data_IF_783897948461
#
_entry.id   IF_783897948461
#
_cell.length_a   1.000
_cell.length_b   1.000
_cell.length_c   1.000
_cell.angle_alpha   90.00
_cell.angle_beta   90.00
_cell.angle_gamma   90.00
#
_symmetry.space_group_name_H-M   'P 1'
#
loop_
_entity.id
_entity.type
_entity.pdbx_description
1 polymer ?
#
# COMPACT_ATOMS: atom_id res chain seq x y z
N UNK A 1 -28.36 21.06 17.13
CA UNK A 1 -27.91 20.59 15.58
C UNK A 1 -27.81 22.24 15.01
N UNK A 2 -28.29 23.13 15.11
CA UNK A 2 -27.85 24.93 14.45
C UNK A 2 -26.70 24.95 14.89
N UNK A 3 -26.43 25.14 16.75
CA UNK A 3 -25.23 25.73 17.22
C UNK A 3 -24.15 24.77 16.83
N UNK A 4 -24.25 23.78 17.16
CA UNK A 4 -23.08 22.96 16.79
C UNK A 4 -22.66 23.13 14.75
N UNK A 5 -23.76 22.66 13.94
CA UNK A 5 -23.85 23.37 12.46
C UNK A 5 -22.72 24.94 12.23
N UNK A 6 -23.07 25.76 13.30
CA UNK A 6 -22.94 27.05 12.92
C UNK A 6 -21.29 27.38 13.43
N UNK A 7 -21.05 26.69 14.48
CA UNK A 7 -19.52 26.48 15.38
C UNK A 7 -18.77 25.80 13.80
N UNK A 8 -19.30 24.70 13.70
CA UNK A 8 -18.13 23.69 12.87
C UNK A 8 -17.95 24.58 11.32
N UNK A 9 -19.28 25.70 10.71
CA UNK A 9 -18.96 26.19 9.35
C UNK A 9 -18.68 27.73 9.62
N UNK A 10 -17.63 28.03 10.79
CA UNK A 10 -17.01 29.04 11.37
C UNK A 10 -16.40 29.88 10.36
N UNK A 11 -16.80 30.89 9.64
CA UNK A 11 -15.89 31.53 8.27
C UNK A 11 -14.37 31.82 8.74
N UNK A 12 -14.34 32.46 9.92
CA UNK A 12 -13.09 32.68 10.45
C UNK A 12 -11.83 31.08 10.46
N UNK A 13 -12.10 30.07 10.33
CA UNK A 13 -11.43 28.82 10.27
C UNK A 13 -11.59 28.27 8.81
N UNK A 14 -12.52 28.55 8.16
CA UNK A 14 -12.64 28.22 6.99
C UNK A 14 -12.21 28.43 5.60
N UNK A 15 -12.26 30.39 6.15
CA UNK A 15 -12.24 30.97 4.45
C UNK A 15 -11.14 32.23 4.80
N UNK A 16 -10.31 32.30 3.92
CA UNK A 16 -9.33 33.16 3.90
C UNK A 16 -10.29 34.95 4.03
N UNK A 17 -9.27 35.83 4.64
CA UNK A 17 -10.17 37.32 5.22
C UNK A 17 -10.39 38.13 4.39
N UNK A 18 -11.77 38.32 4.90
CA UNK A 18 -12.49 39.18 3.57
C UNK A 18 -13.60 38.05 2.78
N UNK A 19 -13.74 36.86 3.39
CA UNK A 19 -14.96 36.04 2.50
C UNK A 19 -15.40 35.48 3.27
N UNK A 20 -16.68 35.27 2.93
CA UNK A 20 -17.99 34.73 3.81
C UNK A 20 -18.15 33.31 3.18
N UNK A 21 -19.71 32.53 3.90
CA UNK A 21 -20.04 31.36 2.72
C UNK A 21 -21.37 32.43 1.71
N UNK A 22 -21.30 33.82 2.10
CA UNK A 22 -22.51 34.30 0.75
C UNK A 22 -21.72 34.22 -0.50
N UNK A 23 -20.79 34.67 -0.17
CA UNK A 23 -19.91 35.16 -1.48
C UNK A 23 -19.75 33.96 -2.27
N UNK A 24 -19.81 32.41 -1.97
CA UNK A 24 -19.26 30.98 -2.70
C UNK A 24 -20.80 30.26 -2.59
N UNK A 25 -21.77 30.87 -2.30
CA UNK A 25 -23.80 30.10 -2.63
C UNK A 25 -24.10 30.96 -3.94
N UNK A 26 -23.75 32.52 -4.09
CA UNK A 26 -24.17 32.93 -5.11
C UNK A 26 -23.12 33.17 -6.03
N UNK A 27 -22.84 32.09 -6.94
CA UNK A 27 -22.35 32.26 -8.28
C UNK A 27 -22.95 32.80 -9.62
N UNK A 28 -21.80 33.32 -10.15
CA UNK A 28 -22.02 34.45 -11.69
C UNK A 28 -23.08 33.36 -12.45
N UNK A 29 -23.85 33.68 -13.33
CA UNK A 29 -24.53 32.29 -13.91
C UNK A 29 -23.52 31.77 -14.58
N UNK A 30 -24.19 30.69 -14.63
CA UNK A 30 -23.46 29.30 -15.21
C UNK A 30 -21.52 29.28 -14.79
N UNK A 31 -21.81 29.57 -13.28
CA UNK A 31 -20.50 28.85 -12.78
C UNK A 31 -21.25 28.23 -11.80
N UNK A 32 -20.25 26.98 -11.28
CA UNK A 32 -21.10 26.18 -9.73
C UNK A 32 -19.46 26.30 -8.89
N UNK A 33 -19.57 27.07 -7.72
CA UNK A 33 -18.38 26.35 -6.57
C UNK A 33 -18.58 24.81 -5.95
N UNK A 34 -17.98 24.11 -5.71
CA UNK A 34 -17.74 23.07 -4.53
C UNK A 34 -18.75 23.20 -3.86
N UNK A 35 -19.47 22.29 -3.49
CA UNK A 35 -20.76 22.59 -2.00
C UNK A 35 -20.37 21.38 -1.30
N UNK A 36 -20.26 21.21 -0.03
CA UNK A 36 -20.04 19.75 1.03
C UNK A 36 -20.85 18.96 0.72
N UNK A 37 -22.14 19.10 0.30
CA UNK A 37 -23.18 18.63 0.09
C UNK A 37 -22.89 17.33 -1.09
N UNK A 38 -21.69 17.68 -1.97
CA UNK A 38 -21.18 16.80 -3.17
C UNK A 38 -20.68 15.84 -2.63
N UNK A 39 -19.67 15.93 -1.55
CA UNK A 39 -19.03 14.97 -0.86
C UNK A 39 -20.16 13.94 -0.48
N UNK A 40 -21.47 13.96 -0.37
CA UNK A 40 -22.32 12.65 -0.04
C UNK A 40 -22.38 11.51 -1.06
N UNK A 41 -22.06 12.33 -2.64
CA UNK A 41 -22.25 11.64 -3.50
C UNK A 41 -21.51 9.96 -3.41
N UNK A 42 -20.00 10.42 -2.82
CA UNK A 42 -19.21 9.61 -2.88
C UNK A 42 -19.23 8.35 -1.94
N UNK A 43 -20.13 8.49 -0.96
CA UNK A 43 -20.54 7.36 -0.64
C UNK A 43 -21.34 6.42 -0.97
N UNK A 44 -22.45 6.67 -1.94
CA UNK A 44 -23.04 5.36 -2.43
C UNK A 44 -22.53 4.88 -3.65
N UNK A 45 -21.42 6.02 -4.32
CA UNK A 45 -20.80 5.54 -5.15
C UNK A 45 -20.01 4.61 -4.79
N UNK A 46 -19.14 4.53 -3.48
CA UNK A 46 -18.04 3.79 -3.23
C UNK A 46 -19.01 2.43 -2.91
N UNK A 47 -20.51 2.03 -2.33
CA UNK A 47 -20.93 0.63 -2.23
C UNK A 47 -20.91 0.35 -4.10
N UNK A 48 -21.40 1.46 -5.05
CA UNK A 48 -21.20 0.46 -6.38
C UNK A 48 -20.21 0.26 -6.95
N UNK A 49 -18.74 0.87 -6.44
CA UNK A 49 -17.43 0.76 -6.70
C UNK A 49 -17.12 -1.44 -5.99
N UNK A 50 -17.90 -1.10 -4.68
CA UNK A 50 -17.44 -2.23 -3.81
C UNK A 50 -18.31 -3.65 -5.04
N UNK A 51 -19.49 -3.10 -5.00
CA UNK A 51 -20.31 -3.91 -5.97
C UNK A 51 -19.78 -4.67 -7.23
N UNK A 52 -19.22 -3.38 -8.21
CA UNK A 52 -18.24 -3.38 -9.56
C UNK A 52 -16.91 -4.34 -9.01
N UNK A 53 -16.19 -4.21 -8.04
CA UNK A 53 -15.16 -5.19 -7.38
C UNK A 53 -15.39 -6.34 -7.16
N UNK A 54 -16.61 -6.63 -6.49
CA UNK A 54 -16.72 -7.87 -6.67
C UNK A 54 -17.16 -8.86 -7.62
N UNK A 55 -18.00 -8.44 -8.67
CA UNK A 55 -18.41 -8.17 -10.14
C UNK A 55 -17.01 -8.88 -10.65
N UNK A 56 -16.23 -7.68 -10.76
CA UNK A 56 -15.30 -8.25 -11.60
C UNK A 56 -14.62 -9.17 -11.38
N UNK A 57 -13.71 -9.28 -9.52
CA UNK A 57 -13.17 -10.46 -9.29
C UNK A 57 -13.56 -11.94 -9.74
N UNK A 58 -14.92 -11.68 -9.75
CA UNK A 58 -15.60 -12.91 -10.13
C UNK A 58 -15.59 -13.60 -11.33
N UNK A 59 -15.82 -12.51 -12.50
CA UNK A 59 -16.13 -12.36 -13.71
C UNK A 59 -14.90 -11.95 -14.78
N UNK A 60 -14.13 -11.59 -14.14
CA UNK A 60 -12.86 -11.39 -15.09
C UNK A 60 -11.61 -11.74 -14.23
N UNK A 61 -11.69 -10.97 -12.94
CA UNK A 61 -10.11 -11.58 -12.09
C UNK A 61 -10.43 -13.15 -12.18
N UNK A 62 -11.05 -13.64 -11.71
CA UNK A 62 -11.20 -15.17 -11.14
C UNK A 62 -10.35 -16.19 -12.64
N UNK A 63 -11.33 -15.64 -13.78
CA UNK A 63 -10.87 -16.38 -14.85
C UNK A 63 -9.56 -16.08 -15.52
N UNK A 64 -8.79 -14.66 -15.33
CA UNK A 64 -7.74 -14.78 -15.73
C UNK A 64 -6.54 -15.20 -14.94
N UNK A 65 -6.89 -15.36 -13.26
CA UNK A 65 -5.78 -16.44 -12.36
C UNK A 65 -5.79 -17.56 -12.87
N UNK A 66 -7.16 -18.25 -13.17
CA UNK A 66 -7.28 -19.86 -13.94
C UNK A 66 -6.29 -19.78 -15.36
N UNK A 67 -6.21 -18.85 -15.99
CA UNK A 67 -5.59 -19.05 -17.76
C UNK A 67 -4.26 -18.87 -17.60
N UNK A 68 -4.09 -18.37 -16.35
CA UNK A 68 -2.51 -18.17 -15.64
C UNK A 68 -1.91 -19.42 -14.71
N UNK A 69 -2.89 -20.10 -14.88
CA UNK A 69 -2.64 -21.52 -13.91
C UNK A 69 -2.32 -21.04 -12.26
N UNK A 70 -2.79 -19.84 -12.00
CA UNK A 70 -2.98 -19.73 -10.83
C UNK A 70 -4.28 -20.16 -10.03
N UNK A 71 -3.45 -21.87 -9.40
CA UNK A 71 -4.98 -22.76 -8.93
C UNK A 71 -5.15 -21.80 -7.53
N UNK A 72 -6.65 -21.98 -7.16
CA UNK A 72 -6.83 -21.85 -5.55
C UNK A 72 -5.92 -22.97 -4.52
N UNK A 73 -5.29 -22.39 -3.94
CA UNK A 73 -4.62 -23.66 -3.07
C UNK A 73 -5.12 -24.51 -2.35
N UNK A 74 -5.11 -26.06 -2.63
CA UNK A 74 -5.65 -26.75 -1.44
C UNK A 74 -4.77 -26.62 -0.69
N UNK A 75 -4.65 -25.43 0.37
CA UNK A 75 -3.97 -25.94 1.67
C UNK A 75 -4.22 -27.26 2.57
N UNK A 76 -3.43 -27.91 2.69
CA UNK A 76 -3.70 -28.76 3.61
C UNK A 76 -4.32 -28.61 4.92
N UNK A 77 -5.50 -29.24 5.29
CA UNK A 77 -6.51 -28.57 6.19
C UNK A 77 -5.86 -28.92 7.59
N UNK A 78 -5.64 -28.25 8.52
CA UNK A 78 -5.65 -29.29 9.97
C UNK A 78 -6.07 -30.04 10.24
N UNK A 79 -6.09 -30.99 10.50
CA UNK A 79 -6.60 -32.26 11.22
C UNK A 79 -8.14 -31.78 11.87
N UNK A 80 -8.84 -32.12 11.87
CA UNK A 80 -10.41 -31.62 13.17
C UNK A 80 -9.68 -32.41 14.19
N UNK A 81 -9.58 -31.26 15.43
CA UNK A 81 -9.65 -31.29 16.18
C UNK A 81 -10.24 -30.29 17.23
N UNK A 82 -11.55 -30.63 18.09
CA UNK A 82 -12.35 -30.09 18.63
C UNK A 82 -11.84 -28.98 19.60
N UNK A 83 -11.08 -29.79 20.59
CA UNK A 83 -9.82 -29.18 21.86
C UNK A 83 -8.76 -28.04 21.03
N UNK A 84 -8.06 -28.73 19.85
CA UNK A 84 -7.32 -27.52 19.80
C UNK A 84 -7.91 -26.62 18.76
N UNK A 85 -8.97 -26.62 18.06
CA UNK A 85 -9.92 -25.46 17.42
C UNK A 85 -10.53 -24.62 18.22
N UNK A 86 -11.03 -25.23 19.65
CA UNK A 86 -11.64 -24.31 20.78
C UNK A 86 -10.22 -23.68 21.28
N UNK A 87 -9.22 -24.30 21.44
CA UNK A 87 -8.07 -23.04 22.22
C UNK A 87 -7.68 -22.22 21.00
N UNK A 88 -7.50 -22.53 19.37
CA UNK A 88 -6.77 -21.51 18.63
C UNK A 88 -8.15 -20.41 18.16
N UNK A 89 -9.46 -20.42 18.92
CA UNK A 89 -10.63 -19.45 18.30
C UNK A 89 -11.07 -19.01 19.66
N UNK A 90 -10.54 -19.14 21.10
CA UNK A 90 -10.87 -18.57 22.45
C UNK A 90 -9.83 -18.44 22.97
N UNK A 91 -8.81 -18.95 23.09
CA UNK A 91 -7.29 -18.50 23.87
C UNK A 91 -6.53 -18.06 23.35
N UNK A 92 -5.36 -18.09 22.20
CA UNK A 92 -4.57 -18.42 21.86
C UNK A 92 -4.16 -18.95 20.11
N UNK A 93 -3.53 -18.19 19.24
CA UNK A 93 -3.42 -18.47 17.86
C UNK A 93 -2.06 -19.07 17.82
N UNK A 94 -1.07 -19.00 18.82
CA UNK A 94 0.64 -19.00 19.44
C UNK A 94 0.53 -19.62 20.57
N UNK A 95 0.29 -20.68 20.86
CA UNK A 95 0.31 -21.23 22.68
C UNK A 95 2.07 -21.99 22.54
N UNK A 96 1.92 -20.96 23.80
CA UNK A 96 3.56 -21.13 24.45
C UNK A 96 3.92 -22.68 24.78
N UNK A 97 5.11 -23.14 24.92
CA UNK A 97 5.55 -24.39 25.28
C UNK A 97 5.02 -24.87 26.70
N UNK A 98 4.07 -23.94 27.36
CA UNK A 98 3.62 -24.85 28.87
C UNK A 98 2.33 -25.28 28.07
N UNK A 99 1.49 -24.80 27.54
CA UNK A 99 0.33 -24.77 26.60
C UNK A 99 -0.11 -26.27 25.46
N UNK A 100 1.46 -25.69 24.78
CA UNK A 100 1.84 -27.02 24.05
C UNK A 100 1.84 -28.41 25.02
N UNK A 101 1.97 -28.78 26.02
CA UNK A 101 2.69 -29.80 26.59
C UNK A 101 1.27 -30.28 27.33
N UNK A 102 0.30 -29.03 27.74
CA UNK A 102 -0.68 -29.40 28.08
C UNK A 102 -1.26 -30.20 27.28
N UNK A 103 -1.23 -29.41 25.82
CA UNK A 103 -2.63 -30.11 24.93
C UNK A 103 -2.07 -31.35 24.26
N UNK A 104 -0.78 -31.77 24.42
CA UNK A 104 -0.26 -32.93 24.16
C UNK A 104 -0.87 -33.97 25.01
N UNK A 105 -0.25 -33.59 26.20
CA UNK A 105 -0.75 -34.89 27.39
C UNK A 105 -2.57 -34.82 27.28
N UNK A 106 -3.07 -33.82 26.73
CA UNK A 106 -4.50 -33.60 26.93
C UNK A 106 -5.39 -34.95 25.77
N UNK A 107 -4.27 -34.80 24.49
CA UNK A 107 -4.52 -35.27 23.11
C UNK A 107 -3.86 -36.77 22.74
N UNK A 108 -2.96 -36.97 23.88
CA UNK A 108 -2.01 -37.82 23.58
C UNK A 108 -1.64 -38.12 22.72
N UNK A 109 -0.81 -36.74 21.81
CA UNK A 109 -0.19 -36.16 20.76
C UNK A 109 1.11 -35.77 21.08
N UNK A 110 1.92 -36.09 19.85
CA UNK A 110 3.41 -35.29 20.28
C UNK A 110 3.59 -33.87 20.56
N UNK A 111 4.02 -33.15 21.45
CA UNK A 111 4.21 -31.84 21.06
C UNK A 111 4.56 -31.11 19.57
N UNK A 112 5.35 -32.01 18.57
CA UNK A 112 5.81 -31.46 17.61
C UNK A 112 4.12 -31.76 16.39
N UNK A 113 3.14 -32.72 16.83
CA UNK A 113 2.30 -32.96 16.04
C UNK A 113 1.06 -31.64 16.24
N UNK A 114 1.07 -31.19 17.85
CA UNK A 114 0.48 -29.95 18.02
C UNK A 114 0.68 -29.03 17.69
N UNK A 115 2.00 -28.56 17.40
CA UNK A 115 2.56 -27.29 16.95
C UNK A 115 2.10 -27.21 15.31
N UNK A 116 2.24 -28.34 14.31
CA UNK A 116 2.50 -28.95 13.42
C UNK A 116 0.85 -28.22 12.95
N UNK A 117 -0.14 -28.58 13.91
CA UNK A 117 -1.71 -28.56 13.61
C UNK A 117 -1.67 -26.60 14.14
N UNK A 118 -1.43 -26.54 14.66
CA UNK A 118 -1.17 -24.88 15.32
C UNK A 118 -0.90 -24.03 13.86
N UNK A 119 0.29 -25.00 12.94
CA UNK A 119 1.06 -23.71 11.99
C UNK A 119 -0.13 -23.95 10.93
N UNK A 120 -0.87 -25.52 10.54
CA UNK A 120 -1.22 -25.55 9.41
C UNK A 120 -2.40 -25.02 9.55
N UNK A 121 -3.23 -24.55 10.88
CA UNK A 121 -4.20 -23.96 10.93
C UNK A 121 -4.49 -22.84 10.24
N UNK A 122 -2.99 -21.80 11.27
CA UNK A 122 -2.66 -20.37 11.16
C UNK A 122 -2.21 -20.25 9.35
N UNK A 123 -2.08 -21.35 9.08
CA UNK A 123 -2.12 -20.96 7.36
C UNK A 123 -3.10 -21.37 6.66
N UNK A 124 -3.80 -21.82 7.34
CA UNK A 124 -5.69 -21.82 6.51
C UNK A 124 -6.08 -20.91 6.64
N UNK A 125 -6.15 -20.23 7.72
CA UNK A 125 -6.29 -18.54 7.58
C UNK A 125 -5.60 -17.80 6.55
N UNK A 126 -4.69 -18.05 6.05
CA UNK A 126 -3.73 -17.29 5.29
C UNK A 126 -4.48 -16.84 4.31
N UNK A 127 -4.44 -16.53 3.02
CA UNK A 127 -5.13 -15.74 2.09
C UNK A 127 -4.45 -16.54 0.36
N UNK A 128 -5.28 -17.33 -0.20
CA UNK A 128 -4.54 -17.88 -1.27
C UNK A 128 -3.99 -16.91 -1.95
N UNK A 129 -2.90 -17.55 -2.71
CA UNK A 129 -2.42 -16.69 -3.99
C UNK A 129 -3.31 -16.28 -5.05
N UNK A 130 -4.17 -16.91 -5.74
CA UNK A 130 -5.51 -16.70 -6.07
C UNK A 130 -6.38 -15.57 -5.79
N UNK A 131 -6.76 -15.57 -4.45
CA UNK A 131 -7.57 -14.07 -4.07
C UNK A 131 -6.28 -12.58 -3.72
N UNK A 132 -5.17 -13.14 -3.50
CA UNK A 132 -4.39 -12.11 -3.64
C UNK A 132 -4.26 -11.23 -5.10
N UNK A 133 -4.07 -12.37 -6.10
CA UNK A 133 -4.16 -11.87 -7.57
C UNK A 133 -5.34 -10.96 -7.99
N UNK A 134 -6.74 -11.70 -7.69
CA UNK A 134 -7.95 -10.91 -8.22
C UNK A 134 -7.96 -9.70 -7.70
N UNK A 135 -7.57 -9.45 -5.98
CA UNK A 135 -7.19 -8.12 -5.55
C UNK A 135 -6.00 -7.34 -6.42
N UNK A 136 -5.60 -7.88 -6.48
CA UNK A 136 -4.43 -6.66 -7.32
C UNK A 136 -4.72 -6.52 -8.67
N UNK A 137 -5.79 -7.57 -9.04
CA UNK A 137 -5.88 -7.09 -10.59
C UNK A 137 -7.00 -5.92 -10.39
N UNK A 138 -8.10 -5.56 -9.29
CA UNK A 138 -8.87 -4.85 -9.50
C UNK A 138 -8.28 -3.72 -9.07
N UNK A 139 -7.62 -3.41 -8.16
CA UNK A 139 -6.38 -2.57 -8.17
C UNK A 139 -6.20 -2.23 -9.03
N UNK A 140 -5.22 -2.65 -9.96
CA UNK A 140 -4.18 -2.04 -11.07
C UNK A 140 -5.05 -1.97 -12.19
N UNK A 141 -6.37 -2.54 -12.47
CA UNK A 141 -7.13 -2.02 -13.25
C UNK A 141 -8.00 -0.59 -12.95
N UNK A 142 -8.28 -0.54 -11.85
CA UNK A 142 -8.70 0.61 -11.06
C UNK A 142 -7.72 1.98 -11.03
N UNK A 143 -6.92 2.10 -10.24
CA UNK A 143 -5.94 2.73 -10.88
C UNK A 143 -5.42 3.26 -11.78
N UNK A 144 -5.14 2.28 -12.75
CA UNK A 144 -4.53 2.34 -14.12
C UNK A 144 -5.37 3.38 -15.06
N UNK A 145 -6.57 2.69 -14.58
CA UNK A 145 -8.16 3.95 -15.63
C UNK A 145 -8.14 5.70 -14.74
N UNK A 146 -8.13 5.86 -13.78
CA UNK A 146 -7.99 6.96 -12.87
C UNK A 146 -6.92 7.89 -13.04
N UNK A 147 -5.68 7.10 -13.36
CA UNK A 147 -4.27 7.66 -13.36
C UNK A 147 -4.64 8.23 -14.93
N UNK A 148 -5.12 7.59 -15.85
CA UNK A 148 -5.19 8.13 -17.37
C UNK A 148 -6.05 9.33 -17.26
N UNK A 149 -7.43 9.00 -16.55
CA UNK A 149 -8.04 9.84 -16.98
C UNK A 149 -7.54 11.61 -16.54
N UNK A 150 -6.97 11.31 -15.18
CA UNK A 150 -6.64 12.54 -13.79
C UNK A 150 -5.29 13.43 -14.94
N UNK A 151 -4.30 12.40 -15.75
CA UNK A 151 -3.29 12.51 -16.20
C UNK A 151 -3.65 13.76 -17.52
N UNK A 152 -4.92 12.85 -18.56
CA UNK A 152 -5.77 13.19 -19.15
C UNK A 152 -6.39 14.73 -19.83
N UNK A 153 -6.92 14.98 -17.67
CA UNK A 153 -7.29 15.95 -17.31
C UNK A 153 -6.42 17.29 -17.36
N UNK A 154 -5.61 16.89 -16.35
CA UNK A 154 -4.58 17.60 -16.04
C UNK A 154 -3.56 18.41 -16.99
N UNK A 155 -3.00 17.30 -17.74
CA UNK A 155 -2.54 17.81 -18.93
C UNK A 155 -3.45 19.37 -19.83
N UNK A 156 -4.12 18.87 -19.67
CA UNK A 156 -5.34 20.30 -20.52
C UNK A 156 -5.39 21.45 -19.60
N UNK A 157 -5.05 21.37 -18.24
CA UNK A 157 -5.23 22.49 -17.51
C UNK A 157 -3.95 22.73 -16.78
N UNK A 158 -4.23 24.57 -16.64
CA UNK A 158 -2.81 25.86 -16.46
C UNK A 158 -2.28 25.22 -15.71
N UNK A 159 -2.97 24.74 -14.34
CA UNK A 159 -2.10 24.22 -13.29
C UNK A 159 -1.72 23.42 -12.83
N UNK A 160 -1.77 22.12 -13.92
CA UNK A 160 -0.49 21.28 -14.12
C UNK A 160 1.04 21.73 -14.73
N UNK A 161 1.30 22.87 -15.05
CA UNK A 161 2.53 23.22 -16.14
C UNK A 161 3.40 24.34 -14.99
N UNK A 162 1.84 25.42 -14.53
CA UNK A 162 2.35 26.67 -13.53
C UNK A 162 1.37 26.40 -11.85
N UNK A 163 1.66 25.60 -10.54
CA UNK A 163 1.19 25.44 -9.78
C UNK A 163 0.38 26.95 -9.20
N UNK A 164 0.88 27.82 -9.85
CA UNK A 164 0.26 29.52 -9.22
C UNK A 164 -1.16 29.58 -9.66
N UNK A 165 -1.55 28.88 -10.89
CA UNK A 165 -2.39 28.66 -11.27
C UNK A 165 -4.04 28.04 -10.42
N UNK A 166 -3.19 27.41 -9.47
CA UNK A 166 -4.17 26.50 -8.05
C UNK A 166 -4.39 27.78 -7.32
N UNK A 167 -4.06 28.62 -6.76
CA UNK A 167 -4.28 29.95 -6.01
C UNK A 167 -5.17 31.36 -6.65
N UNK A 168 -4.59 31.59 -8.11
CA UNK A 168 -4.87 32.93 -8.74
C UNK A 168 -6.62 32.50 -8.77
N UNK A 169 -7.69 33.30 -8.46
CA UNK A 169 -8.74 33.52 -8.16
C UNK A 169 -9.21 33.04 -6.78
N UNK A 170 -8.35 32.16 -6.23
CA UNK A 170 -8.93 31.36 -4.67
C UNK A 170 -9.70 32.37 -4.02
N UNK A 171 -10.31 32.19 -3.33
CA UNK A 171 -11.54 30.72 -3.36
C UNK A 171 -12.64 30.90 -4.38
N UNK A 172 -13.13 31.63 -5.62
CA UNK A 172 -14.02 31.69 -6.31
C UNK A 172 -13.94 30.97 -8.07
N UNK A 173 -12.99 29.81 -7.16
CA UNK A 173 -12.99 29.07 -8.70
C UNK A 173 -13.80 27.90 -8.88
N UNK A 174 -14.48 27.90 -10.27
CA UNK A 174 -15.37 27.14 -10.90
C UNK A 174 -14.85 25.63 -10.72
N UNK A 175 -16.05 24.88 -10.47
CA UNK A 175 -16.05 23.10 -9.88
C UNK A 175 -16.19 22.70 -11.76
N UNK A 176 -15.42 22.60 -12.70
CA UNK A 176 -15.44 22.42 -13.69
C UNK A 176 -15.89 20.61 -13.67
N UNK A 177 -16.70 19.89 -14.71
CA UNK A 177 -17.66 18.55 -14.40
C UNK A 177 -16.38 17.75 -14.13
N UNK A 178 -15.27 17.47 -15.25
CA UNK A 178 -13.85 17.14 -15.09
C UNK A 178 -13.31 16.84 -14.20
N UNK A 179 -12.95 17.97 -13.19
CA UNK A 179 -12.60 18.03 -12.24
C UNK A 179 -13.50 17.37 -10.97
N UNK A 180 -14.62 17.52 -11.30
CA UNK A 180 -15.67 17.17 -10.06
C UNK A 180 -16.14 15.53 -10.17
N UNK A 181 -15.87 14.56 -11.19
CA UNK A 181 -16.26 13.30 -11.63
C UNK A 181 -14.61 12.55 -11.08
N UNK A 182 -13.30 13.32 -11.47
CA UNK A 182 -11.94 13.29 -11.12
C UNK A 182 -12.59 12.84 -9.49
N UNK A 183 -12.14 14.18 -8.17
CA UNK A 183 -12.57 13.87 -7.13
C UNK A 183 -13.27 13.00 -6.70
N UNK A 184 -14.66 13.21 -6.80
CA UNK A 184 -15.91 12.06 -6.50
C UNK A 184 -15.31 10.39 -6.75
N UNK A 185 -14.96 10.41 -7.74
CA UNK A 185 -14.75 8.58 -8.37
C UNK A 185 -13.52 8.28 -7.24
N UNK A 186 -12.17 9.23 -7.01
CA UNK A 186 -11.01 8.76 -6.18
C UNK A 186 -11.71 8.78 -4.71
N UNK A 187 -12.11 10.06 -4.55
CA UNK A 187 -12.78 9.73 -2.97
C UNK A 187 -13.83 8.57 -2.58
N UNK A 188 -15.30 8.00 -3.43
CA UNK A 188 -15.56 6.80 -3.02
C UNK A 188 -14.87 5.78 -3.44
N UNK A 189 -13.71 5.39 -4.14
CA UNK A 189 -12.64 4.50 -4.16
C UNK A 189 -12.29 4.64 -2.99
N UNK A 190 -11.58 5.48 -2.40
CA UNK A 190 -10.56 5.35 -0.98
C UNK A 190 -11.66 5.26 0.26
N UNK A 191 -12.94 5.41 -0.06
CA UNK A 191 -13.92 4.92 1.16
C UNK A 191 -14.25 3.55 0.73
N UNK A 192 -14.06 2.77 0.07
CA UNK A 192 -14.58 1.57 -0.94
C UNK A 192 -13.30 0.96 0.28
N UNK A 193 -11.96 1.31 -0.29
CA UNK A 193 -10.32 0.60 0.06
C UNK A 193 -10.81 0.92 1.75
N UNK A 194 -11.31 2.39 2.65
CA UNK A 194 -11.30 2.27 4.04
C UNK A 194 -12.29 1.73 4.85
N UNK A 195 -13.47 0.88 3.87
CA UNK A 195 -14.07 -0.16 4.59
C UNK A 195 -13.31 -1.49 4.20
N UNK A 196 -13.38 -1.88 3.33
CA UNK A 196 -12.77 -2.82 2.63
C UNK A 196 -11.16 -3.32 3.36
N UNK A 197 -10.44 -2.71 3.83
CA UNK A 197 -9.53 -3.09 4.85
C UNK A 197 -10.08 -3.32 6.02
N UNK A 198 -11.15 -4.16 6.35
CA UNK A 198 -11.04 -4.51 7.48
C UNK A 198 -11.59 -6.02 7.48
N UNK A 199 -12.19 -6.24 6.14
CA UNK A 199 -12.60 -7.48 5.48
C UNK A 199 -11.36 -8.22 4.54
N UNK A 200 -10.89 -7.22 4.00
CA UNK A 200 -9.58 -7.24 3.27
C UNK A 200 -8.22 -8.20 4.04
N UNK A 201 -7.23 -8.73 3.32
CA UNK A 201 -5.95 -9.38 3.73
C UNK A 201 -5.25 -8.60 4.53
N UNK A 202 -5.47 -8.46 6.04
CA UNK A 202 -4.74 -7.97 7.26
C UNK A 202 -3.04 -7.57 6.92
N UNK A 203 -2.43 -6.73 6.80
CA UNK A 203 -0.71 -7.07 6.31
C UNK A 203 -0.36 -6.42 7.48
N UNK A 204 1.09 -6.54 7.42
CA UNK A 204 1.83 -5.92 8.75
C UNK A 204 1.72 -4.31 8.82
N UNK A 205 1.49 -3.98 7.36
CA UNK A 205 1.67 -2.23 7.16
C UNK A 205 0.42 -1.60 7.66
N UNK A 206 -0.74 -2.53 8.49
CA UNK A 206 -2.08 -2.21 8.86
C UNK A 206 -2.70 -0.70 9.11
N UNK A 207 -1.72 -0.50 9.97
CA UNK A 207 -1.96 0.68 10.69
C UNK A 207 -1.44 1.75 10.13
N UNK A 208 -0.21 2.07 9.61
CA UNK A 208 0.50 2.79 8.59
C UNK A 208 -1.04 2.75 7.43
N UNK A 209 -1.10 1.91 6.83
CA UNK A 209 -2.30 1.70 6.05
C UNK A 209 -3.57 2.75 6.19
N UNK A 210 -4.15 2.34 7.11
CA UNK A 210 -4.95 2.98 8.45
C UNK A 210 -5.38 4.64 8.25
N UNK A 211 -3.97 4.97 8.97
CA UNK A 211 -3.72 6.26 9.39
C UNK A 211 -3.48 6.85 7.60
N UNK A 212 -2.91 6.29 6.23
CA UNK A 212 -3.11 6.80 5.35
C UNK A 212 -4.02 7.37 4.38
N UNK A 213 -5.19 6.30 4.71
CA UNK A 213 -6.88 6.06 4.08
C UNK A 213 -7.45 7.36 5.14
N UNK A 214 -7.02 7.66 6.19
CA UNK A 214 -7.77 8.27 7.17
C UNK A 214 -7.29 9.76 6.69
N UNK A 215 -6.03 9.97 6.66
CA UNK A 215 -5.49 11.06 5.89
C UNK A 215 -5.92 11.62 4.24
N UNK A 216 -5.90 10.37 3.54
CA UNK A 216 -6.42 10.50 1.91
C UNK A 216 -7.65 11.02 2.34
N UNK A 217 -9.01 10.24 2.55
CA UNK A 217 -9.80 10.42 2.72
C UNK A 217 -10.54 12.25 3.38
N UNK A 218 -9.38 12.18 4.36
CA UNK A 218 -9.21 13.74 5.10
C UNK A 218 -9.12 14.87 3.97
N UNK A 219 -7.88 14.58 3.33
CA UNK A 219 -7.25 15.78 2.18
C UNK A 219 -8.75 15.72 1.41
N UNK A 220 -8.93 14.81 0.70
CA UNK A 220 -9.50 14.76 -0.60
C UNK A 220 -10.53 15.57 0.03
N UNK A 221 -11.52 15.15 0.90
CA UNK A 221 -12.89 15.87 1.54
C UNK A 221 -12.63 17.30 1.91
N UNK A 222 -11.40 17.72 2.33
CA UNK A 222 -11.41 19.25 2.85
C UNK A 222 -10.69 19.93 1.96
N UNK A 223 -10.15 19.71 1.05
CA UNK A 223 -9.15 20.17 -0.05
C UNK A 223 -11.08 20.91 -1.42
N UNK A 224 -11.68 19.81 -1.12
CA UNK A 224 -13.06 20.42 -1.93
C UNK A 224 -13.68 20.90 -1.67
N UNK A 225 -14.09 20.63 -0.17
CA UNK A 225 -14.82 21.83 1.24
C UNK A 225 -14.21 23.05 1.01
N UNK A 226 -12.93 23.57 0.58
CA UNK A 226 -12.31 24.58 0.84
C UNK A 226 -12.23 25.21 -0.90
N UNK A 227 -12.33 24.26 -1.52
CA UNK A 227 -12.46 24.77 -2.56
C UNK A 227 -11.23 25.00 -3.68
N UNK A 228 -9.91 23.78 -2.89
CA UNK A 228 -8.71 23.85 -3.15
C UNK A 228 -8.53 22.62 -3.82
N UNK A 229 -9.41 22.56 -4.83
CA UNK A 229 -9.80 21.21 -6.05
C UNK A 229 -8.62 21.47 -6.69
N UNK A 230 -7.87 22.08 -7.10
CA UNK A 230 -7.06 22.48 -8.73
C UNK A 230 -5.61 21.74 -8.01
N UNK A 231 -5.04 22.73 -6.35
CA UNK A 231 -3.76 21.68 -5.79
C UNK A 231 -4.17 20.40 -5.83
N UNK A 232 -5.47 19.82 -4.72
CA UNK A 232 -5.47 18.39 -4.79
C UNK A 232 -5.84 17.23 -5.70
N UNK A 233 -6.51 17.91 -7.09
CA UNK A 233 -5.83 17.31 -8.41
C UNK A 233 -4.54 16.83 -8.50
N UNK A 234 -3.51 17.64 -8.54
CA UNK A 234 -2.61 17.35 -8.62
C UNK A 234 -1.77 16.92 -7.69
N UNK A 235 -2.30 16.75 -6.88
CA UNK A 235 -1.89 15.45 -5.29
C UNK A 235 -2.44 14.46 -5.64
N UNK A 236 -3.66 14.00 -6.08
CA UNK A 236 -4.30 12.81 -6.89
C UNK A 236 -3.25 12.01 -8.03
N UNK A 237 -3.08 12.92 -8.53
CA UNK A 237 -2.43 12.73 -10.16
C UNK A 237 -1.12 11.90 -9.87
N UNK A 238 -0.38 12.47 -8.67
CA UNK A 238 1.43 12.66 -8.53
C UNK A 238 1.42 11.44 -7.49
N UNK A 239 0.11 10.75 -7.00
CA UNK A 239 -0.44 9.76 -6.29
C UNK A 239 -0.45 8.60 -6.52
N UNK A 240 -1.24 8.43 -8.06
CA UNK A 240 -1.45 7.51 -8.73
C UNK A 240 -0.85 6.96 -9.55
N UNK A 241 0.19 8.15 -10.22
CA UNK A 241 1.28 7.43 -11.11
C UNK A 241 1.68 6.42 -10.51
N UNK A 242 2.35 5.50 -9.77
CA UNK A 242 3.04 4.71 -9.78
C UNK A 242 2.47 3.60 -8.94
N UNK A 243 0.70 3.67 -9.06
CA UNK A 243 0.63 2.67 -7.99
C UNK A 243 -0.21 0.80 -8.80
N UNK A 244 -0.17 1.45 -9.96
CA UNK A 244 -0.88 0.20 -11.10
C UNK A 244 0.42 -0.16 -11.15
N UNK A 245 1.59 0.60 -11.12
CA UNK A 245 2.98 -0.51 -11.72
C UNK A 245 3.43 -1.59 -10.20
N UNK A 246 2.62 -0.80 -8.99
CA UNK A 246 3.21 -2.29 -7.70
C UNK A 246 2.39 -3.26 -7.55
N UNK A 247 0.99 -2.52 -8.24
CA UNK A 247 -0.32 -4.13 -8.80
C UNK A 247 -0.55 -5.05 -9.81
N UNK A 248 0.48 -4.39 -10.63
CA UNK A 248 1.37 -4.81 -12.14
C UNK A 248 2.58 -6.03 -11.75
N UNK A 249 3.54 -5.73 -10.63
CA UNK A 249 4.94 -6.04 -9.91
C UNK A 249 4.05 -7.31 -8.99
N UNK A 250 2.70 -6.97 -8.31
CA UNK A 250 2.41 -7.66 -7.52
C UNK A 250 1.79 -8.94 -8.07
N UNK A 251 1.19 -8.86 -9.68
CA UNK A 251 0.41 -9.40 -9.93
C UNK A 251 1.40 -10.68 -11.07
N UNK A 252 2.59 -10.12 -11.31
CA UNK A 252 3.37 -10.86 -12.25
C UNK A 252 4.27 -11.72 -10.97
N UNK A 253 4.38 -11.21 -10.02
CA UNK A 253 4.87 -12.36 -8.39
C UNK A 253 3.94 -13.56 -8.28
N UNK A 254 2.60 -13.35 -8.67
CA UNK A 254 1.41 -14.31 -7.87
C UNK A 254 1.84 -14.67 -9.55
N UNK A 255 1.66 -14.66 -10.25
CA UNK A 255 2.02 -15.93 -11.58
C UNK A 255 3.14 -16.36 -11.78
N UNK A 256 3.95 -16.21 -11.20
CA UNK A 256 5.16 -16.23 -10.96
C UNK A 256 6.62 -16.33 -12.00
N UNK A 257 6.48 -15.22 -12.24
CA UNK A 257 6.73 -14.12 -14.00
C UNK A 257 7.86 -13.33 -13.00
N UNK A 258 9.24 -14.23 -12.52
CA UNK A 258 9.87 -13.27 -12.27
C UNK A 258 10.78 -11.84 -12.49
N UNK A 259 11.30 -12.20 -13.95
CA UNK A 259 11.67 -11.22 -14.77
C UNK A 259 11.57 -10.01 -14.94
N UNK A 260 9.64 -10.39 -15.02
CA UNK A 260 8.62 -9.20 -15.52
C UNK A 260 8.30 -8.48 -13.78
N UNK A 261 8.36 -9.17 -13.08
CA UNK A 261 7.64 -8.96 -11.33
C UNK A 261 9.46 -7.79 -11.05
N UNK A 262 10.67 -8.26 -11.35
CA UNK A 262 11.54 -7.05 -11.38
C UNK A 262 12.17 -5.91 -11.72
N UNK A 263 11.22 -5.92 -13.57
CA UNK A 263 11.22 -5.65 -14.13
C UNK A 263 9.97 -4.59 -13.68
N UNK A 264 9.04 -4.40 -13.43
CA UNK A 264 7.91 -4.00 -13.27
C UNK A 264 7.99 -3.22 -11.80
N UNK A 265 8.70 -3.84 -10.68
CA UNK A 265 9.07 -3.35 -9.65
C UNK A 265 10.73 -2.48 -9.14
N UNK A 266 11.21 -2.51 -10.46
CA UNK A 266 12.44 -1.41 -10.55
C UNK A 266 11.78 -0.17 -10.73
N UNK A 267 11.00 0.05 -12.11
CA UNK A 267 9.71 0.58 -12.61
C UNK A 267 9.02 1.87 -12.06
N UNK A 268 8.55 1.04 -10.59
CA UNK A 268 7.71 1.10 -10.00
C UNK A 268 8.76 2.12 -8.85
N UNK A 269 9.84 1.41 -8.36
CA UNK A 269 10.33 2.28 -7.29
C UNK A 269 10.63 3.43 -7.83
N UNK A 270 11.36 3.53 -9.24
CA UNK A 270 11.80 4.97 -9.72
C UNK A 270 10.56 5.89 -9.99
N UNK A 271 9.51 5.90 -10.50
CA UNK A 271 8.53 6.03 -10.88
C UNK A 271 7.77 6.61 -8.80
N UNK A 272 7.62 6.28 -8.31
CA UNK A 272 7.41 6.58 -6.63
C UNK A 272 8.24 7.19 -5.92
N UNK A 273 9.71 7.11 -6.33
CA UNK A 273 10.70 8.31 -5.78
C UNK A 273 10.53 9.46 -6.17
N UNK A 274 10.43 9.40 -7.93
CA UNK A 274 10.55 10.75 -8.81
C UNK A 274 9.23 11.75 -8.04
N UNK A 275 7.75 10.60 -8.27
CA UNK A 275 6.45 11.08 -8.09
C UNK A 275 6.30 11.88 -6.43
N UNK A 276 6.77 11.14 -5.36
CA UNK A 276 6.58 11.31 -3.95
C UNK A 276 7.75 11.94 -3.22
N UNK A 277 8.77 12.02 -3.60
CA UNK A 277 9.82 12.55 -2.92
C UNK A 277 10.71 13.70 -4.02
N UNK A 278 10.10 13.69 -5.69
CA UNK A 278 10.75 15.07 -5.96
C UNK A 278 9.90 15.87 -6.25
N UNK A 279 8.72 15.47 -7.06
CA UNK A 279 7.88 16.27 -7.86
C UNK A 279 6.39 16.64 -6.70
N UNK A 280 6.24 15.76 -5.72
CA UNK A 280 5.90 16.41 -4.63
C UNK A 280 6.00 17.10 -3.44
N UNK A 281 6.75 17.22 -2.95
CA UNK A 281 7.71 18.37 -2.14
C UNK A 281 7.93 19.42 -2.81
N UNK A 282 9.06 19.67 -3.92
CA UNK A 282 9.02 20.79 -4.53
C UNK A 282 8.26 21.51 -5.52
N UNK A 283 7.25 20.56 -6.20
CA UNK A 283 6.10 21.32 -6.71
C UNK A 283 4.90 21.61 -5.85
N UNK A 284 4.69 20.23 -5.37
CA UNK A 284 3.08 20.46 -4.68
C UNK A 284 3.07 21.28 -3.05
N UNK A 285 4.08 20.59 -2.21
CA UNK A 285 3.94 21.22 -1.08
C UNK A 285 4.73 22.76 -1.25
N UNK A 286 5.57 22.94 -2.09
CA UNK A 286 5.98 24.06 -2.05
C UNK A 286 4.73 25.03 -2.60
N UNK A 287 3.87 25.19 -3.33
CA UNK A 287 2.90 25.60 -3.85
C UNK A 287 1.73 25.32 -2.72
N UNK A 288 1.77 24.32 -1.87
CA UNK A 288 0.84 25.02 -0.83
C UNK A 288 1.22 25.55 0.28
N UNK A 289 2.53 25.75 0.46
CA UNK A 289 2.99 26.04 2.28
C UNK A 289 3.48 27.67 1.19
N UNK A 290 3.75 27.89 0.39
CA UNK A 290 4.76 29.27 -0.13
C UNK A 290 4.00 30.15 -1.21
N UNK A 291 3.12 29.26 -2.06
CA UNK A 291 2.53 30.34 -3.39
C UNK A 291 1.69 30.74 -2.77
N UNK A 292 0.54 29.52 -2.65
CA UNK A 292 -0.40 30.45 -1.36
C UNK A 292 -0.46 31.35 -0.31
N UNK A 293 0.26 30.79 0.42
CA UNK A 293 0.78 32.00 1.27
C UNK A 293 1.11 33.28 0.70
N UNK A 294 1.83 33.87 0.18
CA UNK A 294 1.93 34.97 -1.25
C UNK A 294 0.39 35.34 -1.88
N UNK A 295 0.28 34.21 -2.22
CA UNK A 295 -0.96 34.75 -2.89
C UNK A 295 -2.56 35.14 -2.13
N UNK A 296 -2.90 34.02 -1.04
CA UNK A 296 -4.31 34.00 -0.96
C UNK A 296 -3.95 34.38 1.02
N UNK A 297 -2.72 34.06 1.24
CA UNK A 297 -2.53 34.46 2.92
C UNK A 297 -2.95 33.22 4.17
N UNK A 298 -2.40 33.01 5.20
CA UNK A 298 -2.83 32.28 5.76
C UNK A 298 -3.87 32.30 6.61
N UNK A 299 -4.96 30.80 6.77
CA UNK A 299 -6.12 31.06 7.52
C UNK A 299 -6.01 29.71 8.45
N UNK A 300 -6.32 29.27 9.25
CA UNK A 300 -6.66 28.24 10.10
C UNK A 300 -6.89 26.95 9.39
N UNK A 301 -7.91 26.63 8.13
CA UNK A 301 -7.99 25.62 7.37
C UNK A 301 -6.92 25.29 6.79
N UNK A 302 -6.00 26.62 5.99
CA UNK A 302 -4.70 26.10 5.32
C UNK A 302 -3.52 25.64 6.17
N UNK A 303 -3.85 25.51 7.30
CA UNK A 303 -2.68 25.20 8.62
C UNK A 303 -3.27 23.41 8.36
N UNK A 304 -4.51 23.32 8.55
CA UNK A 304 -4.90 21.84 9.21
C UNK A 304 -4.51 21.05 7.38
N UNK A 305 -4.87 21.89 6.38
CA UNK A 305 -4.81 20.81 5.31
C UNK A 305 -2.89 20.83 4.76
N UNK A 306 -2.14 21.75 5.21
CA UNK A 306 -0.63 21.69 5.12
C UNK A 306 -0.05 20.35 6.43
N UNK A 307 -0.60 20.30 7.42
CA UNK A 307 -0.24 19.60 8.55
C UNK A 307 -0.74 18.34 8.07
N UNK A 308 -1.69 17.62 6.90
CA UNK A 308 -2.33 16.98 6.40
C UNK A 308 -1.36 16.12 5.25
N UNK A 309 -0.78 17.16 4.55
CA UNK A 309 -0.20 16.95 3.39
C UNK A 309 1.11 16.77 3.43
N UNK A 310 2.05 17.40 4.78
CA UNK A 310 3.13 16.89 5.49
C UNK A 310 3.17 15.38 6.27
N UNK A 311 1.81 15.31 6.87
CA UNK A 311 1.84 13.35 7.20
C UNK A 311 1.97 12.54 6.16
N UNK A 312 1.59 12.60 5.41
CA UNK A 312 1.12 12.27 3.73
C UNK A 312 3.00 12.55 3.45
N UNK A 313 3.59 13.37 3.39
CA UNK A 313 4.96 13.26 2.86
C UNK A 313 6.37 12.23 4.08
N UNK A 314 5.42 12.34 5.26
CA UNK A 314 6.38 11.68 5.92
C UNK A 314 6.07 9.93 6.19
N UNK A 315 4.94 9.59 5.82
CA UNK A 315 4.82 8.14 5.00
C UNK A 315 5.04 7.78 3.98
N UNK A 316 5.62 8.78 2.95
CA UNK A 316 6.13 8.84 1.55
C UNK A 316 7.63 8.28 1.75
N UNK A 317 8.34 9.03 3.10
CA UNK A 317 9.54 8.63 3.36
C UNK A 317 9.77 6.92 3.99
N UNK A 318 9.09 6.93 4.84
CA UNK A 318 8.48 5.67 5.41
C UNK A 318 8.77 4.81 4.78
N UNK A 319 7.63 4.99 3.37
CA UNK A 319 7.76 3.59 2.42
C UNK A 319 9.14 3.73 1.45
N UNK A 320 9.74 5.04 1.11
CA UNK A 320 10.47 5.14 0.04
C UNK A 320 11.85 4.56 0.87
N UNK A 321 11.79 4.33 2.42
CA UNK A 321 13.31 3.42 2.83
C UNK A 321 12.54 1.68 2.88
N UNK A 322 11.75 1.61 3.33
CA UNK A 322 10.73 -0.03 2.87
C UNK A 322 11.29 -0.54 1.66
N UNK A 323 10.91 0.46 0.32
CA UNK A 323 11.30 0.29 -1.20
C UNK A 323 12.85 -0.37 -1.61
N UNK A 324 13.37 1.10 -0.96
CA UNK A 324 14.92 0.87 -1.19
C UNK A 324 15.66 -0.23 -0.31
N UNK A 325 15.14 -0.60 0.70
CA UNK A 325 15.76 -1.74 1.48
C UNK A 325 15.18 -3.24 0.73
N UNK A 326 14.27 -3.03 0.08
CA UNK A 326 13.90 -4.37 -1.00
C UNK A 326 14.60 -4.27 -1.94
N UNK A 327 14.69 -3.25 -2.48
CA UNK A 327 15.61 -3.41 -3.93
C UNK A 327 17.12 -3.36 -3.33
N UNK A 328 17.85 -3.04 -2.19
CA UNK A 328 19.71 -3.29 -1.97
C UNK A 328 19.37 -5.01 -2.14
N UNK A 329 18.06 -5.26 -0.97
CA UNK A 329 18.04 -6.51 -0.76
C UNK A 329 18.05 -7.48 -2.14
N UNK A 330 17.61 -7.50 -3.31
CA UNK A 330 17.37 -8.34 -4.16
C UNK A 330 18.92 -7.92 -5.06
N UNK A 331 19.63 -6.72 -5.13
CA UNK A 331 20.66 -6.64 -5.45
C UNK A 331 21.77 -6.98 -5.19
N UNK A 332 22.09 -7.12 -3.44
CA UNK A 332 22.51 -7.87 -3.19
C UNK A 332 22.52 -9.04 -3.57
N UNK A 333 21.56 -9.88 -3.43
CA UNK A 333 20.92 -11.46 -3.73
C UNK A 333 21.54 -11.42 -4.84
N UNK A 334 21.73 -10.69 -5.58
CA UNK A 334 21.64 -11.20 -7.24
C UNK A 334 23.27 -10.93 -7.37
N UNK A 335 24.06 -10.36 -6.40
CA UNK A 335 25.28 -10.54 -6.67
C UNK A 335 26.13 -11.73 -5.99
N UNK A 336 25.57 -12.53 -4.56
CA UNK A 336 25.89 -13.44 -4.40
C UNK A 336 25.41 -15.03 -4.88
N UNK A 337 24.44 -14.55 -6.21
CA UNK A 337 24.25 -15.58 -6.96
C UNK A 337 25.19 -15.90 -8.20
N UNK A 338 26.34 -16.59 -7.00
CA UNK A 338 27.26 -17.54 -7.37
C UNK A 338 26.66 -19.19 -6.45
N UNK A 339 26.15 -18.91 -5.91
CA UNK A 339 25.83 -20.44 -5.24
C UNK A 339 24.42 -20.28 -4.85
N UNK A 340 23.99 -21.18 -4.70
CA UNK A 340 22.36 -21.65 -3.63
C UNK A 340 21.31 -21.16 -3.97
N UNK A 341 20.71 -21.07 -5.23
CA UNK A 341 19.10 -21.38 -5.38
C UNK A 341 18.34 -22.22 -3.56
N UNK A 342 17.63 -21.41 -2.70
CA UNK A 342 16.73 -22.34 -1.46
C UNK A 342 15.84 -21.21 -1.17
N UNK A 343 16.38 -20.16 -0.46
CA UNK A 343 16.04 -19.12 0.34
C UNK A 343 15.08 -17.85 -0.04
N UNK A 344 14.00 -18.04 -1.01
CA UNK A 344 13.25 -17.34 -1.79
C UNK A 344 12.00 -17.19 -1.19
N UNK A 345 11.72 -18.06 -0.31
CA UNK A 345 10.02 -18.23 0.33
C UNK A 345 10.42 -17.65 1.46
N UNK A 346 11.40 -17.92 2.45
CA UNK A 346 11.37 -17.58 3.92
C UNK A 346 11.69 -15.83 4.14
N UNK A 347 12.19 -14.99 3.06
CA UNK A 347 12.72 -13.63 3.23
C UNK A 347 11.27 -12.50 3.33
N UNK A 348 10.15 -12.83 3.00
CA UNK A 348 8.88 -12.32 3.05
C UNK A 348 8.11 -12.28 4.46
N UNK A 349 8.60 -13.40 5.42
CA UNK A 349 8.13 -13.66 6.87
C UNK A 349 8.80 -13.01 7.84
N UNK A 350 9.68 -13.20 8.06
CA UNK A 350 10.65 -13.35 9.34
C UNK A 350 11.78 -11.85 9.23
N UNK A 351 11.60 -10.76 10.16
CA UNK A 351 12.58 -10.46 10.81
C UNK A 351 11.43 -9.69 12.28
N UNK A 352 11.23 -9.96 13.20
CA UNK A 352 11.45 -9.42 14.49
C UNK A 352 11.46 -9.66 16.05
N UNK A 353 12.43 -11.15 16.37
CA UNK A 353 12.21 -11.16 17.31
C UNK A 353 14.03 -10.93 18.00
N UNK A 354 14.16 -9.55 18.81
CA UNK A 354 15.05 -9.34 19.54
C UNK A 354 15.72 -10.65 20.37
N UNK A 355 16.88 -10.92 20.33
CA UNK A 355 17.31 -11.79 21.08
C UNK A 355 17.60 -10.88 22.21
N UNK A 356 17.05 -11.69 23.57
CA UNK A 356 17.30 -11.61 24.99
C UNK A 356 18.93 -12.25 24.79
N UNK A 357 19.88 -11.75 26.00
CA UNK A 357 20.91 -11.97 25.83
C UNK A 357 21.07 -13.48 26.72
N UNK A 358 21.22 -14.25 26.20
CA UNK A 358 21.62 -15.45 27.35
C UNK A 358 22.66 -16.57 27.12
N UNK A 359 23.87 -15.61 27.86
CA UNK A 359 25.34 -16.98 27.86
C UNK A 359 25.39 -18.02 28.02
N UNK A 360 26.23 -18.56 26.96
CA UNK A 360 25.98 -20.14 27.14
C UNK A 360 27.32 -20.50 26.28
N UNK A 361 28.71 -20.83 27.22
CA UNK A 361 29.52 -21.14 27.12
C UNK A 361 30.02 -22.61 26.44
N UNK A 362 31.06 -22.19 25.46
CA UNK A 362 31.32 -24.15 24.57
C UNK A 362 31.85 -24.70 25.48
N UNK A 363 31.49 -25.82 25.60
CA UNK A 363 32.95 -26.73 26.31
C UNK A 363 33.77 -27.12 25.13
N UNK A 364 35.20 -26.96 25.21
CA UNK A 364 36.11 -27.65 24.17
C UNK A 364 36.34 -29.36 24.45
N UNK A 365 36.64 -29.69 23.48
CA UNK A 365 37.01 -31.15 23.01
C UNK A 365 38.70 -30.24 23.28
N UNK A 366 39.39 -31.63 24.22
CA UNK A 366 40.61 -31.79 24.88
C UNK A 366 41.60 -32.25 23.09
N UNK A 367 42.97 -31.61 23.54
CA UNK A 367 43.79 -32.61 23.02
C UNK A 367 44.62 -33.65 23.15
N UNK A 368 44.55 -34.25 22.23
CA UNK A 368 45.60 -35.26 21.96
C UNK A 368 46.34 -35.72 20.68
N UNK A 369 47.63 -35.78 20.67
CA UNK A 369 48.65 -35.91 20.02
C UNK A 369 48.74 -37.14 19.34
N UNK A 370 48.79 -37.38 18.04
CA UNK A 370 50.31 -38.04 17.26
C UNK A 370 49.77 -38.50 15.61
N UNK A 371 51.08 -38.19 14.90
CA UNK A 371 50.88 -39.28 13.73
C UNK A 371 50.96 -38.03 12.23
N UNK A 372 52.72 -38.44 11.92
CA UNK A 372 52.89 -38.44 10.51
C UNK A 372 52.46 -38.33 9.36
N UNK A 373 53.01 -38.00 8.49
CA UNK A 373 52.76 -38.74 6.70
C UNK A 373 51.72 -38.31 5.83
N UNK A 374 52.26 -37.77 4.44
CA UNK A 374 52.11 -38.01 3.33
C UNK A 374 51.79 -37.17 2.35
N UNK A 375 52.46 -36.95 1.63
CA UNK A 375 52.33 -36.46 0.15
C UNK A 375 50.81 -36.22 -0.87
N UNK A 376 51.10 -35.35 -1.41
CA UNK A 376 51.30 -34.76 -2.63
C UNK A 376 50.44 -35.00 -3.90
N UNK A 377 50.14 -33.98 -4.83
CA UNK A 377 49.96 -34.31 -6.61
C UNK A 377 48.70 -34.74 -6.52
N UNK A 378 47.70 -34.67 -7.50
CA UNK A 378 48.20 -33.74 -9.31
C UNK A 378 46.22 -33.27 -9.93
N UNK A 379 46.84 -32.06 -10.30
CA UNK A 379 45.67 -31.83 -10.90
C UNK A 379 45.39 -32.74 -12.33
N UNK A 380 44.27 -32.13 -12.63
CA UNK A 380 43.72 -32.49 -14.27
C UNK A 380 42.24 -31.47 -14.77
N UNK A 381 42.93 -30.08 -14.98
CA UNK A 381 41.52 -29.63 -15.29
C UNK A 381 41.11 -30.36 -16.96
N UNK A 382 40.44 -30.26 -17.52
CA UNK A 382 39.72 -30.58 -19.17
C UNK A 382 39.12 -29.65 -19.79
N UNK A 383 39.13 -28.35 -20.29
CA UNK A 383 38.64 -27.96 -21.32
C UNK A 383 38.49 -28.19 -22.47
N UNK A 384 36.98 -28.09 -23.01
CA UNK A 384 37.23 -27.51 -24.08
C UNK A 384 37.61 -28.69 -25.49
N UNK A 385 36.81 -28.83 -26.24
CA UNK A 385 35.86 -28.22 -27.70
C UNK A 385 34.90 -29.12 -28.37
N UNK A 386 33.83 -29.22 -28.53
CA UNK A 386 33.87 -29.33 -30.20
C UNK A 386 32.26 -28.06 -30.41
N UNK A 387 32.44 -27.34 -31.45
CA UNK A 387 31.50 -26.84 -32.64
C UNK A 387 30.74 -27.70 -33.19
N UNK A 388 29.65 -27.62 -33.68
CA UNK A 388 29.19 -27.60 -34.99
C UNK A 388 27.18 -27.25 -35.29
N UNK A 389 27.09 -26.29 -35.67
CA UNK A 389 25.88 -25.39 -36.57
C UNK A 389 25.12 -25.24 -35.51
#
# INVERSE_FOLDING_TARGET
>A
MAALSAWFWNERFWLPHNVTWADLENPAPGVEYPKAGHLFTALPLALGIFVVRILFERFIASPCARSLHIHQGVGRRAQPNAVLEKVFTSITKNPDSRHLDGLSKQLDWEVRKVQRWFRHRRNQDKPSTHTKFCESMWRFTFYLCIFTYGFQFLWQSPWMWDTRHCWYGYPYQAMTSGLYHYYVTELAFYWSLMFSQFTDIKRKDFLIMFIHHLATVSLISFSYVNNMARVGSLVLCVHDASDFLLEAAKMANYAKYQRLCDILFIVFSVAFFITRLVIYPIWVLNSTMFESWAIVGPYPSWWLFNVLLLVLQVLHIIWSYLIARIAIKAILRGKVCNDVRSDIESSSEDESASPTEGFKTSPHPSKGENGTNGHCASAKARAQNHNSW
#
